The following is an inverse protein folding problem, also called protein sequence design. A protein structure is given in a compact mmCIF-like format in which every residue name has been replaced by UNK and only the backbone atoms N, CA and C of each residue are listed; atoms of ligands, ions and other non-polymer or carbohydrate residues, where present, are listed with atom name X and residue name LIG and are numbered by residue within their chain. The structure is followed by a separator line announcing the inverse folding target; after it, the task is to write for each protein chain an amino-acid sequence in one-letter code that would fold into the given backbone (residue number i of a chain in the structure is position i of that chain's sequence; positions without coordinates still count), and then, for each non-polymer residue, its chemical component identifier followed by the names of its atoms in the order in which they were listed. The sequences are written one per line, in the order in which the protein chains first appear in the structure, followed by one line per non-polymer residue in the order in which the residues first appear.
data_IF_628593327226
#
_entry.id   IF_628593327226
#
_cell.length_a   1.000
_cell.length_b   1.000
_cell.length_c   1.000
_cell.angle_alpha   90.00
_cell.angle_beta   90.00
_cell.angle_gamma   90.00
#
_symmetry.space_group_name_H-M   'P 1'
#
loop_
_entity.id
_entity.type
_entity.pdbx_description
1 polymer ?
#
# COMPACT_ATOMS: atom_id res chain seq x y z
N UNK A 1 -0.13 11.54 -71.05
CA UNK A 1 -0.50 12.95 -71.54
C UNK A 1 -1.46 13.73 -71.28
N UNK A 2 -1.69 14.15 -69.86
CA UNK A 2 -1.63 15.58 -69.57
C UNK A 2 -3.34 16.34 -69.93
N UNK A 3 -3.82 16.47 -68.81
CA UNK A 3 -4.00 17.78 -68.67
C UNK A 3 -5.30 18.37 -69.80
N UNK A 4 -6.50 19.33 -69.28
CA UNK A 4 -7.19 19.34 -68.22
C UNK A 4 -8.06 20.34 -69.07
N UNK A 5 -9.17 20.64 -68.12
CA UNK A 5 -10.23 21.92 -67.88
C UNK A 5 -11.50 21.33 -68.61
N UNK A 6 -12.32 21.52 -67.77
CA UNK A 6 -13.01 21.97 -67.19
C UNK A 6 -14.21 22.73 -67.68
N UNK A 7 -15.63 22.55 -67.62
CA UNK A 7 -16.93 23.75 -67.73
C UNK A 7 -17.99 22.96 -67.16
N UNK A 8 -18.32 21.79 -66.38
CA UNK A 8 -19.22 21.53 -65.32
C UNK A 8 -19.19 21.74 -63.54
N UNK A 9 -18.67 22.99 -63.46
CA UNK A 9 -18.87 23.67 -62.43
C UNK A 9 -20.17 23.86 -62.26
N UNK A 10 -21.27 24.16 -61.49
CA UNK A 10 -21.14 24.51 -60.17
C UNK A 10 -22.22 23.52 -59.43
N UNK A 11 -22.37 23.14 -58.51
CA UNK A 11 -23.47 22.77 -57.23
C UNK A 11 -23.21 21.60 -56.85
N UNK A 12 -22.08 21.18 -56.68
CA UNK A 12 -21.94 19.66 -56.16
C UNK A 12 -20.38 20.42 -54.99
N UNK A 13 -20.61 21.44 -53.94
CA UNK A 13 -18.87 21.01 -53.24
C UNK A 13 -19.06 21.74 -52.24
N UNK A 14 -20.69 22.57 -51.17
CA UNK A 14 -20.52 23.22 -50.07
C UNK A 14 -21.15 22.40 -48.86
N UNK A 15 -22.43 21.65 -48.89
CA UNK A 15 -23.02 21.19 -47.64
C UNK A 15 -22.75 19.52 -47.71
N UNK A 16 -22.48 18.68 -48.77
CA UNK A 16 -21.91 17.57 -48.40
C UNK A 16 -20.33 16.93 -47.89
N UNK A 17 -19.80 17.92 -47.90
CA UNK A 17 -18.43 17.63 -46.94
C UNK A 17 -18.62 18.22 -45.47
N UNK A 18 -18.92 18.45 -44.89
CA UNK A 18 -19.61 19.01 -43.68
C UNK A 18 -20.23 17.63 -43.09
N UNK A 19 -21.08 17.21 -43.76
CA UNK A 19 -21.66 15.50 -43.23
C UNK A 19 -20.86 14.56 -43.26
N UNK A 20 -19.69 15.01 -44.46
CA UNK A 20 -18.92 13.85 -44.64
C UNK A 20 -18.28 13.62 -43.64
N UNK A 21 -17.92 14.67 -43.56
CA UNK A 21 -16.73 15.54 -42.17
C UNK A 21 -17.33 15.07 -41.01
N UNK A 22 -18.30 15.42 -40.93
CA UNK A 22 -18.72 15.21 -39.51
C UNK A 22 -19.16 13.68 -38.99
N UNK A 23 -19.47 12.61 -40.26
CA UNK A 23 -19.50 11.44 -39.85
C UNK A 23 -18.06 10.83 -39.46
N UNK A 24 -17.25 11.04 -40.60
CA UNK A 24 -15.72 10.59 -40.06
C UNK A 24 -15.50 11.11 -38.88
N UNK A 25 -15.22 12.27 -38.23
CA UNK A 25 -14.92 12.90 -36.99
C UNK A 25 -15.64 12.03 -35.72
N UNK A 26 -16.80 11.24 -36.14
CA UNK A 26 -17.77 10.71 -34.83
C UNK A 26 -16.72 9.17 -34.94
N UNK A 27 -16.78 8.85 -36.40
CA UNK A 27 -15.86 7.39 -36.52
C UNK A 27 -14.71 7.31 -35.54
N UNK A 28 -13.78 8.30 -35.93
CA UNK A 28 -12.47 8.26 -35.50
C UNK A 28 -12.89 8.23 -33.96
N UNK A 29 -13.41 9.31 -33.15
CA UNK A 29 -13.76 9.58 -31.58
C UNK A 29 -14.31 8.07 -30.80
N UNK A 30 -15.08 7.31 -31.79
CA UNK A 30 -15.69 5.89 -31.45
C UNK A 30 -14.20 5.11 -31.76
N UNK A 31 -13.29 4.81 -32.53
CA UNK A 31 -12.43 4.01 -32.39
C UNK A 31 -10.98 4.05 -31.61
N UNK A 32 -10.89 6.07 -31.19
CA UNK A 32 -10.17 5.97 -30.37
C UNK A 32 -10.35 5.71 -28.71
N UNK A 33 -12.10 6.10 -28.44
CA UNK A 33 -12.67 5.12 -26.99
C UNK A 33 -12.45 4.01 -27.03
N UNK A 34 -12.90 3.33 -28.32
CA UNK A 34 -12.59 1.64 -28.60
C UNK A 34 -10.79 1.25 -28.12
N UNK A 35 -10.00 2.22 -28.71
CA UNK A 35 -8.67 1.79 -28.78
C UNK A 35 -8.12 1.87 -27.35
N UNK A 36 -8.78 3.14 -26.08
CA UNK A 36 -8.24 3.33 -25.04
C UNK A 36 -9.26 2.43 -24.35
N UNK A 37 -10.61 1.91 -24.26
CA UNK A 37 -11.13 0.92 -23.90
C UNK A 37 -10.51 -0.82 -23.93
N UNK A 38 -9.63 -0.60 -24.78
CA UNK A 38 -8.76 -2.44 -25.31
C UNK A 38 -7.84 -2.04 -25.19
N UNK A 39 -7.30 -1.03 -25.07
CA UNK A 39 -5.92 -1.14 -24.54
C UNK A 39 -5.85 -1.48 -22.99
N UNK A 40 -7.12 -0.79 -22.19
CA UNK A 40 -7.03 -1.67 -20.45
C UNK A 40 -7.05 -3.07 -20.69
N UNK A 41 -7.85 -3.57 -21.32
CA UNK A 41 -8.15 -4.77 -21.77
C UNK A 41 -6.83 -5.63 -21.32
N UNK A 42 -5.88 -5.77 -21.77
CA UNK A 42 -4.55 -6.39 -22.20
C UNK A 42 -3.86 -6.37 -20.92
N UNK A 43 -4.03 -5.17 -20.33
CA UNK A 43 -3.15 -4.90 -18.79
C UNK A 43 -3.47 -5.55 -18.01
N UNK A 44 -5.32 -5.90 -17.47
CA UNK A 44 -5.70 -6.37 -16.68
C UNK A 44 -5.01 -7.75 -16.18
N UNK A 45 -5.09 -8.55 -16.72
CA UNK A 45 -4.14 -9.68 -16.46
C UNK A 45 -2.59 -9.66 -15.55
N UNK A 46 -1.73 -8.70 -16.43
CA UNK A 46 -0.62 -8.53 -15.69
C UNK A 46 -0.65 -7.18 -14.77
N UNK A 47 -1.40 -6.60 -14.50
CA UNK A 47 -1.99 -5.96 -13.41
C UNK A 47 -2.79 -6.11 -12.58
N UNK A 48 -3.43 -7.54 -12.71
CA UNK A 48 -3.83 -8.20 -11.03
C UNK A 48 -2.39 -9.37 -10.96
N UNK A 49 -1.89 -10.09 -11.84
CA UNK A 49 -0.70 -10.65 -11.16
C UNK A 49 0.78 -9.43 -10.47
N UNK A 50 0.68 -8.03 -11.06
CA UNK A 50 1.45 -7.39 -10.47
C UNK A 50 0.60 -6.97 -8.92
N UNK A 51 -0.50 -6.23 -8.90
CA UNK A 51 -1.00 -6.17 -7.60
C UNK A 51 -0.82 -7.68 -6.86
N UNK A 52 -0.97 -8.44 -6.84
CA UNK A 52 -0.50 -9.93 -5.85
C UNK A 52 0.79 -10.18 -5.53
N UNK A 53 1.55 -9.72 -6.62
CA UNK A 53 3.26 -9.78 -6.23
C UNK A 53 3.39 -8.76 -5.43
N UNK A 54 2.99 -7.09 -5.70
CA UNK A 54 2.91 -6.56 -4.85
C UNK A 54 2.10 -6.58 -3.25
N UNK A 55 0.79 -7.03 -3.24
CA UNK A 55 0.44 -7.27 -2.21
C UNK A 55 1.05 -8.44 -0.79
N UNK A 56 1.83 -9.48 -1.71
CA UNK A 56 2.60 -10.44 -1.03
C UNK A 56 3.92 -10.01 -0.63
N UNK A 57 4.47 -8.88 -1.31
CA UNK A 57 5.37 -8.62 -1.00
C UNK A 57 5.21 -7.73 0.27
N UNK A 58 4.59 -7.03 0.67
CA UNK A 58 3.74 -5.75 1.32
C UNK A 58 3.61 -6.98 2.91
N UNK A 59 2.90 -8.42 2.48
CA UNK A 59 2.45 -9.13 3.64
C UNK A 59 3.49 -9.93 4.22
N UNK A 60 4.84 -10.07 3.49
CA UNK A 60 6.19 -10.55 4.08
C UNK A 60 6.85 -9.63 4.55
N UNK A 61 6.91 -8.55 4.18
CA UNK A 61 7.26 -7.47 5.29
C UNK A 61 6.75 -6.88 6.25
N UNK A 62 5.10 -7.02 6.53
CA UNK A 62 4.49 -7.14 7.56
C UNK A 62 4.86 -8.02 8.83
N UNK A 63 4.47 -9.40 7.94
CA UNK A 63 5.43 -10.39 8.60
C UNK A 63 6.46 -10.39 9.02
N UNK A 64 7.52 -9.77 8.82
CA UNK A 64 9.14 -9.29 9.55
C UNK A 64 8.98 -8.39 10.27
N UNK A 65 8.05 -7.47 9.98
CA UNK A 65 8.17 -6.31 11.01
C UNK A 65 7.19 -6.94 12.18
N UNK A 66 6.32 -7.49 12.18
CA UNK A 66 5.45 -8.13 13.24
C UNK A 66 5.97 -8.77 13.71
N UNK A 67 6.95 -10.09 13.28
CA UNK A 67 7.94 -10.97 14.07
C UNK A 67 9.39 -10.24 14.92
N UNK A 68 9.29 -8.77 14.54
CA UNK A 68 10.50 -8.13 14.60
C UNK A 68 9.54 -7.72 16.39
N UNK A 69 8.65 -7.26 16.15
CA UNK A 69 7.56 -6.26 17.37
C UNK A 69 7.53 -7.78 18.54
N UNK A 70 6.98 -9.08 18.14
CA UNK A 70 6.84 -9.65 18.89
C UNK A 70 7.99 -10.24 19.79
N UNK A 71 9.42 -10.90 19.12
CA UNK A 71 10.61 -11.36 19.57
C UNK A 71 10.76 -9.88 20.87
N UNK A 72 10.35 -9.15 20.25
CA UNK A 72 10.85 -7.43 22.45
C UNK A 72 9.96 -7.54 22.91
N UNK A 73 8.64 -7.83 22.38
CA UNK A 73 7.90 -8.12 23.56
C UNK A 73 7.72 -9.14 24.15
N UNK A 74 7.81 -10.56 23.77
CA UNK A 74 8.48 -11.75 24.32
C UNK A 74 9.42 -11.81 24.48
N UNK A 75 10.47 -11.65 24.58
CA UNK A 75 11.94 -11.52 24.77
C UNK A 75 12.50 -10.09 26.09
N UNK A 76 12.81 -8.69 25.39
CA UNK A 76 13.24 -7.92 26.48
C UNK A 76 12.48 -7.06 26.69
N UNK A 77 10.97 -6.82 26.56
CA UNK A 77 10.08 -6.03 27.23
C UNK A 77 8.70 -7.15 28.35
N UNK A 78 9.26 -8.42 28.24
CA UNK A 78 7.97 -9.45 29.03
C UNK A 78 8.69 -8.96 29.98
N UNK A 79 9.89 -8.73 31.02
CA UNK A 79 10.04 -8.68 32.49
C UNK A 79 9.15 -7.15 32.73
N UNK A 80 8.83 -6.48 32.22
CA UNK A 80 8.53 -5.07 32.68
C UNK A 80 7.39 -5.53 32.99
N UNK A 81 6.24 -6.06 32.39
CA UNK A 81 4.66 -5.92 31.97
C UNK A 81 4.31 -6.10 33.77
N UNK A 82 5.23 -6.81 34.78
CA UNK A 82 4.75 -6.99 36.16
C UNK A 82 5.77 -6.24 36.87
N UNK A 83 6.50 -5.50 36.38
CA UNK A 83 7.29 -4.53 37.30
C UNK A 83 6.31 -3.31 37.76
N UNK A 84 7.01 -3.03 38.85
CA UNK A 84 6.14 -1.88 39.77
C UNK A 84 7.21 -0.44 39.96
N UNK A 85 6.53 0.81 39.88
CA UNK A 85 7.46 2.16 40.43
C UNK A 85 8.80 1.74 41.12
N UNK A 86 8.38 0.52 42.54
CA UNK A 86 9.23 0.90 43.29
C UNK A 86 10.34 -0.54 42.76
N UNK A 87 10.73 -0.50 41.51
CA UNK A 87 11.19 -1.56 40.78
C UNK A 87 12.23 -1.28 40.28
N UNK A 88 11.65 -0.11 39.83
CA UNK A 88 12.55 0.90 39.31
C UNK A 88 13.10 2.36 39.72
N UNK A 89 14.25 3.30 39.32
CA UNK A 89 14.79 4.58 39.69
C UNK A 89 14.05 5.53 38.81
N UNK A 90 13.31 4.72 37.97
CA UNK A 90 12.67 6.06 36.72
C UNK A 90 11.37 5.39 36.20
N UNK A 91 10.30 5.97 37.13
CA UNK A 91 9.39 5.08 37.30
C UNK A 91 8.26 5.69 35.77
N UNK A 92 8.80 6.91 35.29
CA UNK A 92 8.07 6.95 34.11
C UNK A 92 8.58 6.53 32.75
N UNK A 93 9.63 5.95 33.11
CA UNK A 93 10.27 5.22 31.83
C UNK A 93 9.43 3.47 31.65
N UNK A 94 9.39 3.29 33.03
CA UNK A 94 8.35 1.85 32.99
C UNK A 94 7.11 2.67 32.83
N UNK A 95 6.66 3.31 33.24
CA UNK A 95 5.49 3.48 32.73
C UNK A 95 5.22 3.49 30.82
N UNK A 96 5.93 4.36 30.56
CA UNK A 96 6.17 4.62 29.01
C UNK A 96 6.45 2.95 28.07
N UNK A 97 7.16 1.80 28.99
CA UNK A 97 7.32 0.61 28.50
C UNK A 97 5.70 0.15 28.52
N UNK A 98 5.33 -0.09 30.07
CA UNK A 98 3.84 -0.20 29.84
C UNK A 98 2.68 -0.28 28.94
N UNK A 99 2.94 1.27 28.60
CA UNK A 99 2.00 2.21 27.96
C UNK A 99 1.98 1.75 26.09
N UNK A 100 3.15 1.54 25.78
CA UNK A 100 4.19 1.20 24.09
C UNK A 100 3.53 -0.80 24.23
N UNK A 101 3.55 -1.54 25.43
CA UNK A 101 3.06 -2.57 25.18
C UNK A 101 1.33 -2.82 25.05
N UNK A 102 1.08 -1.83 25.55
CA UNK A 102 -0.55 -1.88 25.59
C UNK A 102 -1.50 -1.39 24.31
N UNK A 103 -0.46 -0.88 23.76
CA UNK A 103 -1.20 -0.11 22.27
C UNK A 103 -2.27 -1.28 21.72
N UNK A 104 -3.08 -1.01 21.31
CA UNK A 104 -3.64 -1.65 20.46
C UNK A 104 -2.94 -1.77 18.91
N UNK A 105 -2.70 -2.99 17.97
CA UNK A 105 -2.13 -3.11 17.42
C UNK A 105 -3.15 -2.96 16.18
N UNK A 106 -2.77 -2.65 14.74
CA UNK A 106 -3.33 -2.54 13.70
C UNK A 106 -4.40 -3.85 12.90
N UNK A 107 -5.46 -3.86 12.54
CA UNK A 107 -6.45 -4.42 12.44
C UNK A 107 -5.68 -5.83 11.08
N UNK A 108 -5.90 -6.46 11.28
CA UNK A 108 -5.38 -7.20 10.03
C UNK A 108 -6.24 -7.09 8.53
N UNK A 109 -4.79 -7.15 7.43
CA UNK A 109 -5.18 -6.70 6.19
C UNK A 109 -4.81 -7.75 5.25
N UNK A 110 -5.24 -8.93 4.10
CA UNK A 110 -5.08 -9.68 4.05
C UNK A 110 -5.38 -9.95 2.37
N UNK A 111 -4.32 -10.29 1.41
CA UNK A 111 -4.28 -10.39 0.15
C UNK A 111 -5.34 -11.43 -0.93
N UNK A 112 -6.67 -11.95 0.14
CA UNK A 112 -7.30 -12.83 -0.60
C UNK A 112 -8.32 -11.86 -1.20
N UNK A 113 -8.14 -11.08 -2.54
CA UNK A 113 -9.62 -10.54 -2.92
C UNK A 113 -9.11 -10.93 -4.53
N UNK A 114 -10.11 -10.76 -5.27
CA UNK A 114 -9.94 -10.81 -6.67
C UNK A 114 -9.62 -9.50 -7.62
N UNK A 115 -9.96 -8.76 -7.23
CA UNK A 115 -9.85 -7.69 -8.40
C UNK A 115 -7.85 -6.52 -7.78
N UNK A 116 -7.15 -6.35 -9.12
CA UNK A 116 -6.37 -5.55 -8.74
C UNK A 116 -6.60 -4.40 -7.82
N UNK A 117 -7.20 -3.78 -8.33
CA UNK A 117 -8.09 -2.51 -7.53
C UNK A 117 -7.68 -2.70 -5.83
N UNK A 118 -8.26 -4.04 -5.27
CA UNK A 118 -8.76 -4.49 -3.83
C UNK A 118 -7.43 -4.58 -3.33
N UNK A 119 -5.95 -5.46 -4.31
CA UNK A 119 -5.03 -5.86 -3.92
C UNK A 119 -3.95 -4.51 -3.58
N UNK A 120 -4.11 -3.93 -4.34
CA UNK A 120 -3.63 -2.60 -4.38
C UNK A 120 -3.81 -1.58 -3.30
N UNK A 121 -5.00 -1.50 -2.70
CA UNK A 121 -5.90 -1.02 -1.49
C UNK A 121 -5.27 -1.64 0.03
N UNK A 122 -5.35 -3.19 -0.42
CA UNK A 122 -4.97 -3.88 1.05
C UNK A 122 -3.43 -4.04 0.66
N UNK A 123 -2.78 -3.73 -0.44
CA UNK A 123 -1.25 -3.40 -0.03
C UNK A 123 -0.99 -2.32 0.62
N UNK A 124 -1.43 -1.29 0.53
CA UNK A 124 -1.18 0.28 0.85
C UNK A 124 -1.62 0.34 2.25
N UNK A 125 -2.45 -0.54 2.85
CA UNK A 125 -2.60 -0.75 4.30
C UNK A 125 -1.72 -1.44 5.20
N UNK A 126 -1.42 -2.66 4.17
CA UNK A 126 -0.65 -3.61 4.74
C UNK A 126 0.56 -3.01 4.82
N UNK A 127 0.73 -2.36 4.26
CA UNK A 127 2.41 -1.46 4.47
C UNK A 127 2.09 -0.28 5.71
N UNK A 128 1.12 0.20 5.81
CA UNK A 128 1.05 1.31 7.31
C UNK A 128 1.17 0.26 8.13
N UNK A 129 0.54 -0.80 8.03
CA UNK A 129 0.58 -1.42 9.55
C UNK A 129 2.24 -1.86 9.61
N UNK A 130 2.54 -2.72 8.38
CA UNK A 130 3.90 -2.76 8.38
C UNK A 130 4.89 -1.74 9.05
N UNK A 131 5.05 -0.40 8.69
CA UNK A 131 5.24 1.10 9.10
C UNK A 131 5.05 1.39 10.45
N UNK A 132 3.49 0.82 11.16
CA UNK A 132 3.46 0.99 12.39
C UNK A 132 4.22 -0.23 13.60
N UNK A 133 4.42 -1.26 12.65
CA UNK A 133 5.18 -2.48 13.59
C UNK A 133 6.34 -2.12 13.93
N UNK A 134 7.04 -1.55 12.54
CA UNK A 134 8.43 -0.71 12.58
C UNK A 134 8.78 0.13 13.47
N UNK A 135 8.06 1.17 13.56
CA UNK A 135 7.95 2.36 14.74
C UNK A 135 7.65 1.96 16.02
N UNK A 136 6.56 1.01 16.30
CA UNK A 136 6.49 0.21 17.78
C UNK A 136 7.76 -0.24 18.12
N UNK A 137 8.37 -1.37 17.77
CA UNK A 137 9.69 -2.00 17.70
C UNK A 137 10.73 -1.30 18.49
N UNK A 138 10.96 0.31 17.38
CA UNK A 138 12.33 1.19 17.55
C UNK A 138 11.48 2.35 19.12
N UNK A 139 10.63 2.24 19.17
CA UNK A 139 9.72 3.06 20.24
C UNK A 139 10.06 2.02 21.71
N UNK A 140 9.65 1.11 21.85
CA UNK A 140 9.48 -0.07 22.78
C UNK A 140 10.91 -0.33 22.97
N UNK A 141 12.10 -0.95 22.40
CA UNK A 141 13.50 -0.90 22.26
C UNK A 141 14.31 0.30 22.79
N UNK A 142 14.11 1.46 22.58
CA UNK A 142 14.49 2.76 22.76
C UNK A 142 13.62 3.27 24.51
N UNK A 143 12.27 2.84 24.63
CA UNK A 143 11.92 3.04 25.65
C UNK A 143 12.42 1.99 26.80
N UNK A 144 12.66 0.76 26.70
CA UNK A 144 13.31 -0.09 27.48
C UNK A 144 15.03 -0.11 27.74
N UNK A 145 15.61 0.51 27.16
CA UNK A 145 16.65 1.06 27.27
C UNK A 145 17.02 2.04 28.15
N UNK A 146 15.87 2.96 28.48
CA UNK A 146 15.70 4.44 29.52
C UNK A 146 15.37 3.75 30.55
N UNK A 147 15.20 2.58 30.94
CA UNK A 147 14.44 1.77 32.34
C UNK A 147 15.52 1.23 33.21
N UNK A 148 16.02 2.46 34.17
CA UNK A 148 16.74 2.03 35.13
C UNK A 148 16.18 1.13 36.37
N UNK A 149 16.59 -0.32 36.45
CA UNK A 149 16.24 -0.97 37.63
C UNK A 149 16.62 -0.70 38.86
N UNK A 150 16.24 -0.86 39.97
CA UNK A 150 16.81 -1.00 41.05
C UNK A 150 17.68 -1.82 41.86
N UNK A 151 17.25 -3.46 41.28
CA UNK A 151 18.19 -4.26 41.14
C UNK A 151 18.04 -5.11 39.70
N UNK A 152 18.97 -5.76 39.16
CA UNK A 152 19.38 -6.28 37.82
C UNK A 152 18.06 -6.99 37.99
N UNK A 153 17.27 -7.41 37.09
CA UNK A 153 16.60 -8.85 36.54
C UNK A 153 17.51 -9.75 36.92
N UNK A 154 17.03 -10.59 37.52
CA UNK A 154 17.73 -12.17 37.87
C UNK A 154 17.51 -12.92 36.42
N UNK A 155 18.85 -13.09 35.98
CA UNK A 155 19.13 -13.65 35.02
C UNK A 155 18.87 -15.22 35.06
N UNK A 156 18.16 -15.44 36.48
CA UNK A 156 17.53 -17.20 36.24
C UNK A 156 16.92 -17.63 35.22
N UNK A 157 16.72 -18.54 34.27
CA UNK A 157 16.67 -19.44 33.20
C UNK A 157 16.77 -19.68 32.59
N UNK A 158 18.27 -20.22 32.37
CA UNK A 158 18.09 -21.18 31.40
C UNK A 158 18.11 -22.77 31.63
#
# INVERSE_FOLDING_TARGET
MSQSKDAAAQQTKSQSKKIGIAVAIVVVVIAVICAIVFGMKAQQASALEDAKAQCTQASEKLRTDTNGYNALLNGDAKPYADLTKDDVKNPDALQKVQDLMSQEVPQGVYCNVDTAAELSANATTIHKNAQWYADQTKKLDAAIKDVQLVHPLSSDGE
#
